data_IF_773021609723
#
_entry.id   IF_773021609723
#
_cell.length_a   1.000
_cell.length_b   1.000
_cell.length_c   1.000
_cell.angle_alpha   90.00
_cell.angle_beta   90.00
_cell.angle_gamma   90.00
#
_symmetry.space_group_name_H-M   'P 1'
#
loop_
_entity.id
_entity.type
_entity.pdbx_description
1 polymer ?
#
# COMPACT_ATOMS: atom_id res chain seq x y z
N UNK A 1 5.59 -12.69 -18.82
CA UNK A 1 4.52 -12.77 -20.06
C UNK A 1 3.51 -13.15 -19.78
N UNK A 2 3.06 -14.07 -18.78
CA UNK A 2 1.67 -13.85 -18.64
C UNK A 2 0.81 -12.91 -18.14
N UNK A 3 1.20 -12.45 -16.85
CA UNK A 3 0.67 -11.09 -16.48
C UNK A 3 0.33 -10.28 -17.63
N UNK A 4 1.00 -10.00 -18.17
CA UNK A 4 0.86 -8.83 -19.75
C UNK A 4 0.00 -9.05 -20.28
N UNK A 5 -0.28 -10.57 -20.96
CA UNK A 5 -1.09 -11.15 -21.92
C UNK A 5 -2.41 -11.24 -21.20
N UNK A 6 -2.27 -11.88 -20.23
CA UNK A 6 -3.58 -11.63 -18.88
C UNK A 6 -4.40 -10.14 -18.94
N UNK A 7 -3.55 -8.96 -18.71
CA UNK A 7 -3.71 -7.92 -18.96
C UNK A 7 -4.67 -7.34 -19.70
N UNK A 8 -3.59 -7.65 -20.54
CA UNK A 8 -4.13 -7.41 -22.27
C UNK A 8 -5.40 -7.75 -22.44
N UNK A 9 -5.76 -9.08 -22.41
CA UNK A 9 -6.82 -9.58 -23.53
C UNK A 9 -7.96 -9.27 -22.21
N UNK A 10 -7.69 -9.02 -20.65
CA UNK A 10 -8.63 -8.08 -19.96
C UNK A 10 -9.12 -7.05 -20.37
N UNK A 11 -8.59 -6.38 -20.70
CA UNK A 11 -8.53 -4.70 -21.11
C UNK A 11 -9.40 -5.00 -22.29
N UNK A 12 -8.94 -5.51 -23.36
CA UNK A 12 -9.26 -5.30 -24.80
C UNK A 12 -10.68 -6.47 -25.30
N UNK A 13 -10.46 -7.04 -24.55
CA UNK A 13 -11.47 -8.45 -24.85
C UNK A 13 -12.40 -9.09 -23.91
N UNK A 14 -11.81 -8.86 -22.57
CA UNK A 14 -13.11 -9.19 -21.81
C UNK A 14 -14.21 -7.73 -21.01
N UNK A 15 -13.39 -6.87 -20.77
CA UNK A 15 -14.31 -5.48 -20.73
C UNK A 15 -15.15 -5.38 -22.02
N UNK A 16 -16.35 -5.23 -21.72
CA UNK A 16 -17.53 -4.98 -22.91
C UNK A 16 -17.41 -4.01 -23.16
N UNK A 17 -16.88 -2.81 -22.86
CA UNK A 17 -16.73 -1.50 -23.19
C UNK A 17 -15.66 -1.25 -24.05
N UNK A 18 -14.83 -1.93 -23.65
CA UNK A 18 -13.44 -2.29 -24.85
C UNK A 18 -13.38 -2.70 -26.19
N UNK A 19 -14.80 -3.55 -25.83
CA UNK A 19 -14.71 -4.19 -27.39
C UNK A 19 -15.00 -3.23 -28.89
N UNK A 20 -15.52 -1.81 -28.49
CA UNK A 20 -15.38 -1.10 -29.18
C UNK A 20 -13.85 -0.24 -29.53
N UNK A 21 -13.32 -1.34 -30.67
CA UNK A 21 -11.95 -0.73 -30.71
C UNK A 21 -11.36 1.10 -31.16
N UNK A 22 -12.57 1.47 -31.45
CA UNK A 22 -12.50 3.22 -31.49
C UNK A 22 -12.48 4.44 -30.27
N UNK A 23 -12.41 3.15 -28.87
CA UNK A 23 -12.52 3.88 -27.74
C UNK A 23 -11.12 3.61 -27.06
N UNK A 24 -10.10 4.52 -26.58
CA UNK A 24 -8.39 5.01 -26.69
C UNK A 24 -8.60 4.34 -25.08
N UNK A 25 -7.82 3.12 -24.87
CA UNK A 25 -7.36 2.37 -23.81
C UNK A 25 -6.87 3.38 -22.95
N UNK A 26 -6.86 4.48 -21.48
CA UNK A 26 -7.06 4.84 -20.39
C UNK A 26 -6.43 4.17 -19.55
N UNK A 27 -5.50 4.85 -18.39
CA UNK A 27 -4.66 4.18 -17.52
C UNK A 27 -5.67 3.56 -16.22
N UNK A 28 -6.90 4.12 -15.92
CA UNK A 28 -7.83 3.70 -15.35
C UNK A 28 -8.54 2.27 -15.56
N UNK A 29 -8.66 1.70 -17.01
CA UNK A 29 -9.30 0.88 -17.45
C UNK A 29 -8.12 -0.39 -17.44
N UNK A 30 -7.13 0.20 -17.08
CA UNK A 30 -6.37 -1.48 -16.69
C UNK A 30 -6.20 -1.33 -15.37
N UNK A 31 -5.84 -0.59 -14.35
CA UNK A 31 -6.18 -0.86 -12.70
C UNK A 31 -7.39 -1.19 -13.00
N UNK A 32 -8.56 -1.22 -13.35
CA UNK A 32 -9.79 -1.87 -13.23
C UNK A 32 -9.19 -3.69 -13.99
N UNK A 33 -8.95 -3.38 -14.73
CA UNK A 33 -8.66 -4.67 -15.32
C UNK A 33 -7.34 -5.66 -14.22
N UNK A 34 -6.56 -5.20 -13.70
CA UNK A 34 -5.81 -5.57 -12.31
C UNK A 34 -6.58 -5.95 -11.21
N UNK A 35 -7.66 -5.22 -10.72
CA UNK A 35 -8.56 -5.62 -9.78
C UNK A 35 -9.20 -6.86 -10.23
N UNK A 36 -9.69 -6.92 -11.48
CA UNK A 36 -10.46 -8.16 -11.76
C UNK A 36 -9.52 -9.63 -12.06
N UNK A 37 -8.21 -9.41 -11.93
CA UNK A 37 -7.41 -10.43 -12.42
C UNK A 37 -7.29 -10.71 -11.43
N UNK A 38 -6.99 -10.02 -10.22
CA UNK A 38 -6.59 -10.22 -8.26
C UNK A 38 -8.09 -10.74 -7.87
N UNK A 39 -9.01 -10.60 -8.68
CA UNK A 39 -10.30 -10.84 -7.79
C UNK A 39 -10.53 -12.28 -7.85
N UNK A 40 -10.42 -12.75 -9.78
CA UNK A 40 -10.72 -14.05 -9.93
C UNK A 40 -9.44 -15.06 -9.36
N UNK A 41 -8.35 -14.78 -8.75
CA UNK A 41 -7.53 -15.75 -8.30
C UNK A 41 -7.23 -16.63 -9.27
N UNK A 42 -6.63 -16.31 -10.81
CA UNK A 42 -6.52 -17.13 -11.38
C UNK A 42 -5.04 -17.84 -11.31
N UNK A 43 -5.10 -19.08 -11.79
CA UNK A 43 -4.02 -20.65 -10.79
C UNK A 43 -2.78 -20.13 -10.81
N UNK A 44 -2.07 -19.18 -11.82
CA UNK A 44 -0.54 -18.24 -11.40
C UNK A 44 -0.77 -17.56 -9.84
N UNK A 45 -1.49 -17.03 -9.78
CA UNK A 45 -1.87 -16.62 -7.94
C UNK A 45 -1.80 -17.22 -7.01
N UNK A 46 -2.48 -18.11 -7.16
CA UNK A 46 -2.96 -19.13 -6.02
C UNK A 46 -1.70 -19.84 -6.23
N UNK A 47 -0.65 -20.29 -7.09
CA UNK A 47 0.68 -20.80 -6.97
C UNK A 47 1.07 -19.63 -6.04
N UNK A 48 1.19 -18.57 -6.32
CA UNK A 48 2.48 -17.70 -5.58
C UNK A 48 1.73 -17.84 -4.50
N UNK A 49 0.53 -17.75 -3.96
CA UNK A 49 -0.11 -17.43 -2.88
C UNK A 49 1.06 -18.57 -1.67
N UNK A 50 0.47 -19.45 -2.65
CA UNK A 50 1.52 -20.80 -1.85
C UNK A 50 2.80 -20.63 -1.38
N UNK A 51 3.24 -19.80 -2.27
CA UNK A 51 4.97 -19.89 -2.29
C UNK A 51 5.03 -18.94 -1.10
N UNK A 52 4.28 -17.69 -0.57
CA UNK A 52 4.54 -16.57 0.27
C UNK A 52 4.11 -17.64 1.63
N UNK A 53 4.23 -19.04 1.50
CA UNK A 53 3.97 -19.61 3.06
C UNK A 53 5.05 -20.10 3.45
N UNK A 54 6.16 -19.61 2.74
CA UNK A 54 7.55 -20.93 3.01
C UNK A 54 8.34 -19.65 3.49
N UNK A 55 9.39 -20.40 4.63
CA UNK A 55 9.95 -19.60 5.85
C UNK A 55 10.81 -18.67 4.53
N UNK A 56 11.62 -19.02 4.12
CA UNK A 56 12.43 -18.60 3.10
C UNK A 56 12.28 -17.61 2.09
N UNK A 57 10.86 -17.56 1.59
CA UNK A 57 10.39 -16.41 0.87
C UNK A 57 9.37 -15.36 2.39
N UNK A 58 9.09 -15.67 2.96
CA UNK A 58 9.11 -14.83 4.15
C UNK A 58 10.30 -13.74 4.52
N UNK A 59 11.75 -14.74 4.87
CA UNK A 59 12.30 -14.10 5.47
C UNK A 59 12.87 -12.93 4.01
N UNK A 60 12.48 -13.09 3.15
CA UNK A 60 12.62 -12.35 2.12
C UNK A 60 11.93 -10.69 1.77
N UNK A 61 10.59 -11.32 1.90
CA UNK A 61 9.39 -10.37 1.26
C UNK A 61 8.91 -9.45 2.70
N UNK A 62 9.07 -10.32 4.08
CA UNK A 62 9.07 -9.73 5.15
C UNK A 62 9.45 -8.01 5.07
N UNK A 63 11.07 -7.84 5.42
CA UNK A 63 12.01 -6.60 5.24
C UNK A 63 11.20 -6.20 3.78
N UNK A 64 11.24 -6.35 3.08
CA UNK A 64 11.10 -5.37 1.58
C UNK A 64 9.64 -4.79 1.92
N UNK A 65 8.45 -5.98 2.74
CA UNK A 65 7.07 -4.76 2.68
C UNK A 65 7.26 -3.83 4.06
N UNK A 66 8.75 -4.21 5.00
CA UNK A 66 8.57 -3.38 6.65
C UNK A 66 9.57 -2.31 5.35
N UNK A 67 9.79 -1.95 4.21
CA UNK A 67 10.72 -0.34 3.89
C UNK A 67 11.88 -0.15 4.56
N UNK A 68 12.78 -2.23 4.90
CA UNK A 68 13.61 -1.95 5.53
C UNK A 68 15.58 -1.05 4.56
N UNK A 69 15.57 -0.73 5.52
CA UNK A 69 17.17 -0.10 5.12
C UNK A 69 18.01 -1.20 4.37
N UNK A 70 18.96 -0.64 3.34
CA UNK A 70 20.07 -1.20 2.19
C UNK A 70 20.89 -2.24 3.59
N UNK A 71 20.95 -1.49 4.80
CA UNK A 71 21.99 -2.25 5.74
C UNK A 71 21.25 -3.66 6.41
N UNK A 72 19.91 -3.67 6.35
CA UNK A 72 19.18 -4.60 6.65
C UNK A 72 18.79 -5.54 5.70
N UNK A 73 18.95 -5.34 4.59
CA UNK A 73 18.53 -6.43 3.09
C UNK A 73 20.32 -6.99 3.17
N UNK A 74 20.66 -6.49 3.78
CA UNK A 74 22.29 -6.98 3.14
C UNK A 74 22.66 -8.28 4.38
N UNK A 75 21.28 -8.31 5.64
CA UNK A 75 21.59 -9.40 6.22
C UNK A 75 20.55 -11.05 5.60
N UNK A 76 19.94 -10.44 4.25
CA UNK A 76 19.27 -11.69 4.13
C UNK A 76 19.83 -13.08 3.30
N UNK A 77 19.98 -13.68 4.24
CA UNK A 77 20.64 -14.77 3.17
C UNK A 77 20.31 -14.98 1.62
N UNK A 78 21.85 -15.15 0.90
CA UNK A 78 21.38 -15.00 -0.47
C UNK A 78 21.18 -15.41 -1.18
N UNK A 79 20.89 -17.28 -0.95
CA UNK A 79 20.19 -18.38 -1.79
C UNK A 79 18.89 -18.21 -1.69
N UNK A 80 17.94 -17.53 -0.44
CA UNK A 80 17.18 -16.83 -0.21
C UNK A 80 16.28 -15.81 -1.00
N UNK A 81 17.67 -15.38 -1.33
CA UNK A 81 16.99 -13.96 -2.17
C UNK A 81 16.86 -14.58 -3.53
N UNK A 82 18.10 -15.11 -4.37
CA UNK A 82 18.17 -15.73 -5.33
C UNK A 82 17.06 -16.48 -5.42
N UNK A 83 16.38 -17.12 -4.64
CA UNK A 83 15.43 -18.49 -4.64
C UNK A 83 14.02 -17.24 -4.99
N UNK A 84 14.18 -16.54 -4.35
CA UNK A 84 12.65 -15.43 -4.57
C UNK A 84 12.70 -14.52 -5.76
N UNK A 85 14.28 -14.32 -6.29
CA UNK A 85 14.09 -13.82 -7.52
C UNK A 85 13.71 -14.57 -8.39
N UNK A 86 14.09 -15.81 -8.66
CA UNK A 86 13.43 -17.04 -9.45
C UNK A 86 12.05 -17.55 -9.80
N UNK A 87 11.50 -17.35 -8.35
CA UNK A 87 10.20 -16.80 -8.76
C UNK A 87 9.80 -15.89 -9.24
N UNK A 88 10.42 -14.95 -9.58
CA UNK A 88 9.74 -13.48 -9.95
C UNK A 88 9.10 -13.16 -9.23
N UNK A 89 9.30 -12.90 -7.77
CA UNK A 89 8.54 -12.21 -6.76
C UNK A 89 9.21 -11.25 -6.32
N UNK A 90 10.43 -10.37 -6.51
CA UNK A 90 11.63 -9.40 -6.50
C UNK A 90 12.19 -9.47 -7.47
N UNK A 91 12.57 -8.22 -7.34
CA UNK A 91 14.08 -7.72 -8.27
C UNK A 91 15.62 -7.65 -7.53
N UNK A 92 16.42 -8.36 -8.15
CA UNK A 92 17.57 -8.23 -7.72
C UNK A 92 18.35 -7.15 -7.80
N UNK A 93 17.81 -6.12 -8.34
CA UNK A 93 18.35 -4.40 -8.46
C UNK A 93 18.32 -4.04 -6.93
N UNK A 94 19.43 -3.49 -6.10
CA UNK A 94 19.16 -2.30 -5.03
C UNK A 94 18.61 -1.56 -5.04
N UNK A 95 17.61 -0.71 -3.96
CA UNK A 95 17.05 -1.24 -3.30
C UNK A 95 15.75 -2.51 -3.73
N UNK A 96 15.67 -3.61 -3.01
CA UNK A 96 15.59 -5.12 -3.95
C UNK A 96 13.75 -4.28 -3.42
N UNK A 97 13.05 -5.05 -4.42
CA UNK A 97 11.63 -4.71 -4.18
C UNK A 97 10.68 -5.74 -4.83
N UNK A 98 9.33 -5.66 -4.55
CA UNK A 98 8.42 -6.64 -5.72
C UNK A 98 8.20 -6.39 -6.87
N UNK A 99 8.03 -7.58 -7.69
CA UNK A 99 9.00 -7.45 -8.86
C UNK A 99 7.88 -6.58 -9.96
N UNK A 100 6.71 -6.27 -9.62
CA UNK A 100 5.41 -5.89 -10.32
C UNK A 100 4.60 -5.49 -9.82
N UNK A 101 3.56 -4.60 -9.90
CA UNK A 101 2.35 -3.82 -9.41
C UNK A 101 1.67 -4.69 -9.03
N UNK A 102 0.98 -5.73 -9.85
CA UNK A 102 -0.07 -6.54 -9.54
C UNK A 102 0.93 -7.59 -8.17
N UNK A 103 1.79 -7.97 -8.13
CA UNK A 103 2.21 -9.15 -6.68
C UNK A 103 2.52 -7.58 -5.79
N UNK A 104 2.24 -6.54 -5.98
CA UNK A 104 2.62 -5.62 -4.52
C UNK A 104 1.64 -5.17 -4.30
N UNK A 105 -0.01 -5.45 -5.19
CA UNK A 105 -1.35 -5.80 -4.52
C UNK A 105 -1.47 -6.78 -3.97
N UNK A 106 -1.34 -7.94 -4.63
CA UNK A 106 -1.62 -9.33 -4.07
C UNK A 106 -0.95 -9.56 -2.88
N UNK A 107 0.28 -9.46 -2.77
CA UNK A 107 1.04 -9.86 -1.15
C UNK A 107 0.49 -9.25 0.01
N UNK A 108 0.12 -7.87 -0.05
CA UNK A 108 -0.10 -7.60 0.93
C UNK A 108 -1.99 -7.81 1.49
N UNK A 109 -2.88 -7.90 0.29
CA UNK A 109 -3.86 -8.81 0.78
C UNK A 109 -4.08 -10.24 1.24
N UNK A 110 -3.48 -10.83 0.75
CA UNK A 110 -3.21 -12.24 1.11
C UNK A 110 -2.55 -12.12 2.25
N UNK A 111 -1.87 -11.38 2.36
CA UNK A 111 -1.01 -11.84 3.89
C UNK A 111 -2.05 -10.96 5.35
N UNK A 112 -3.29 -10.24 4.85
CA UNK A 112 -3.87 -9.42 5.53
C UNK A 112 -5.27 -10.33 5.34
N UNK A 113 -5.79 -11.08 4.48
CA UNK A 113 -7.04 -11.67 4.35
C UNK A 113 -7.75 -12.10 5.58
N UNK A 114 -7.51 -12.74 6.58
CA UNK A 114 -7.95 -13.16 7.99
C UNK A 114 -7.98 -11.86 8.78
N UNK A 115 -7.27 -10.89 8.33
CA UNK A 115 -7.49 -9.47 9.04
C UNK A 115 -8.63 -8.50 8.76
N UNK A 116 -8.73 -8.59 6.87
CA UNK A 116 -9.52 -8.36 6.61
C UNK A 116 -11.26 -8.79 6.99
N UNK A 117 -11.13 -9.80 7.07
CA UNK A 117 -12.50 -10.54 7.38
C UNK A 117 -13.33 -10.33 8.22
N UNK A 118 -11.96 -9.99 9.57
CA UNK A 118 -12.79 -9.85 10.92
C UNK A 118 -12.97 -8.10 11.08
N UNK A 119 -12.72 -7.05 10.32
CA UNK A 119 -13.01 -6.11 9.97
C UNK A 119 -14.76 -5.83 9.31
N UNK A 120 -15.25 -5.48 10.56
CA UNK A 120 -16.59 -5.08 10.04
C UNK A 120 -17.44 -4.47 9.06
N UNK A 121 -17.60 -4.55 7.63
CA UNK A 121 -17.82 -3.38 6.75
C UNK A 121 -19.03 -2.75 7.09
N UNK A 122 -18.85 -1.93 7.72
CA UNK A 122 -20.04 -0.30 7.91
C UNK A 122 -19.96 0.24 6.49
N UNK A 123 -20.69 1.22 6.15
CA UNK A 123 -20.94 1.82 5.29
C UNK A 123 -19.90 3.04 4.59
N UNK A 124 -19.59 3.07 3.41
CA UNK A 124 -19.00 3.80 3.27
C UNK A 124 -18.84 5.45 3.90
N UNK A 125 -18.32 5.60 5.10
CA UNK A 125 -18.70 6.96 6.35
C UNK A 125 -17.60 7.70 6.03
N UNK A 126 -16.17 7.09 6.03
CA UNK A 126 -15.12 8.25 4.99
C UNK A 126 -15.67 8.80 3.34
N UNK A 127 -16.28 8.83 2.97
CA UNK A 127 -17.25 9.16 2.29
C UNK A 127 -17.63 10.39 1.66
N UNK A 128 -17.10 11.62 1.32
CA UNK A 128 -17.71 12.86 1.17
C UNK A 128 -19.05 13.19 0.14
N UNK A 129 -19.92 13.85 0.44
CA UNK A 129 -20.96 14.16 -0.47
C UNK A 129 -20.59 14.04 -2.15
N UNK A 130 -19.31 14.37 -2.10
CA UNK A 130 -18.64 14.93 -3.75
C UNK A 130 -18.19 13.61 -4.03
N UNK A 131 -17.78 12.40 -3.55
CA UNK A 131 -17.37 11.07 -3.59
C UNK A 131 -16.08 10.93 -3.01
N UNK A 132 -15.26 12.41 -2.75
CA UNK A 132 -13.90 11.97 -2.61
C UNK A 132 -13.75 11.49 -0.64
N UNK A 133 -12.64 10.66 -0.90
CA UNK A 133 -12.28 10.45 0.36
C UNK A 133 -11.92 11.32 1.88
N UNK A 134 -12.49 11.63 2.88
CA UNK A 134 -12.10 11.76 3.93
C UNK A 134 -10.88 10.79 4.66
N UNK A 135 -9.86 11.35 3.96
CA UNK A 135 -8.41 10.70 4.81
C UNK A 135 -8.32 10.77 5.94
N UNK A 136 -8.42 12.01 6.53
CA UNK A 136 -8.49 12.54 7.96
C UNK A 136 -9.45 11.82 8.88
N UNK A 137 -10.74 11.35 8.66
CA UNK A 137 -11.66 10.88 9.37
C UNK A 137 -11.49 9.27 8.93
N UNK A 138 -10.77 8.56 7.93
CA UNK A 138 -10.35 7.64 7.84
C UNK A 138 -9.21 6.98 8.69
N UNK A 139 -8.31 8.12 9.18
CA UNK A 139 -6.66 7.44 9.85
C UNK A 139 -7.05 7.71 11.34
N UNK A 140 -8.42 8.41 11.57
CA UNK A 140 -8.31 8.62 13.02
C UNK A 140 -9.27 7.28 13.29
N UNK A 141 -10.18 6.57 12.55
CA UNK A 141 -10.43 5.49 12.77
C UNK A 141 -9.85 4.68 13.27
N UNK A 142 -8.61 4.86 12.19
CA UNK A 142 -7.69 3.32 12.02
C UNK A 142 -6.80 3.50 13.33
N UNK A 143 -6.27 4.95 13.43
CA UNK A 143 -5.88 4.89 14.85
C UNK A 143 -6.27 4.71 16.06
N UNK A 144 -7.75 4.55 16.57
CA UNK A 144 -8.46 4.09 17.11
C UNK A 144 -8.37 2.57 16.80
N UNK A 145 -8.77 2.02 15.96
CA UNK A 145 -8.48 0.32 15.52
C UNK A 145 -7.39 -0.09 15.97
N UNK A 146 -6.34 0.83 15.37
CA UNK A 146 -4.70 0.10 15.86
C UNK A 146 -4.54 0.22 17.77
N UNK A 147 -5.01 0.99 18.14
CA UNK A 147 -4.87 1.19 19.74
C UNK A 147 -5.26 -0.04 20.40
N UNK A 148 -6.72 -0.39 19.86
CA UNK A 148 -7.56 -1.46 20.34
C UNK A 148 -6.72 -2.69 20.36
N UNK A 149 -6.17 -2.99 18.88
CA UNK A 149 -5.92 -4.44 18.77
C UNK A 149 -4.88 -4.40 17.78
N UNK A 150 -3.42 -3.52 17.85
CA UNK A 150 -2.50 -3.52 17.18
C UNK A 150 -1.78 -4.93 17.48
N UNK A 151 -1.62 -4.98 19.10
CA UNK A 151 -1.16 -6.30 19.99
C UNK A 151 -1.44 -7.58 19.50
N UNK A 152 -2.53 -7.69 19.34
CA UNK A 152 -2.95 -9.02 19.27
C UNK A 152 -3.50 -9.28 17.79
N UNK A 153 -3.19 -8.09 16.46
CA UNK A 153 -3.51 -8.58 15.49
C UNK A 153 -2.09 -8.68 14.82
N UNK A 154 -1.37 -7.76 15.13
CA UNK A 154 0.34 -8.03 14.25
C UNK A 154 1.08 -9.12 14.81
N UNK A 155 1.00 -9.99 15.78
CA UNK A 155 1.58 -11.39 16.52
C UNK A 155 1.08 -12.25 15.13
N UNK A 156 -0.38 -12.32 14.93
CA UNK A 156 -0.93 -13.11 13.64
C UNK A 156 -0.43 -13.31 12.51
N UNK A 157 0.15 -12.03 12.13
CA UNK A 157 1.05 -12.14 10.96
C UNK A 157 2.22 -13.02 10.86
N UNK A 158 2.16 -13.82 10.01
CA UNK A 158 3.41 -14.26 9.85
C UNK A 158 4.98 -13.40 9.48
N UNK A 159 4.24 -12.26 9.09
CA UNK A 159 5.53 -10.80 8.51
C UNK A 159 5.47 -9.92 9.95
N UNK A 160 5.94 -10.80 10.97
CA UNK A 160 5.47 -9.15 12.60
C UNK A 160 6.63 -8.16 12.24
N UNK A 161 7.02 -7.49 11.38
CA UNK A 161 8.37 -6.93 11.10
C UNK A 161 7.53 -5.90 10.11
N UNK A 162 6.56 -6.03 9.50
CA UNK A 162 6.42 -5.16 8.25
C UNK A 162 4.72 -5.15 9.23
N UNK A 163 4.12 -5.58 10.71
CA UNK A 163 3.03 -5.56 10.97
C UNK A 163 1.72 -4.92 10.68
N UNK A 164 2.42 -3.74 11.36
CA UNK A 164 1.96 -2.28 11.62
C UNK A 164 1.76 -1.80 9.93
N UNK A 165 2.65 -1.67 8.92
CA UNK A 165 1.83 -1.73 7.72
C UNK A 165 0.63 -2.06 6.88
N UNK A 166 1.21 -3.79 6.91
CA UNK A 166 0.39 -4.70 6.53
C UNK A 166 -0.71 -4.27 7.09
N UNK A 167 -1.28 -4.02 8.49
CA UNK A 167 -2.16 -3.77 9.38
C UNK A 167 -3.09 -2.27 9.04
N UNK A 168 -2.80 -1.54 8.43
CA UNK A 168 -3.39 -0.18 7.83
C UNK A 168 -3.37 -0.47 6.30
N UNK A 169 -2.40 -1.71 5.83
CA UNK A 169 -2.93 -1.79 4.21
C UNK A 169 -4.48 -2.67 4.22
N UNK A 170 -4.41 -3.28 5.35
CA UNK A 170 -6.18 -4.48 5.19
C UNK A 170 -6.64 -3.01 5.75
N UNK A 171 -6.72 -2.22 6.50
CA UNK A 171 -7.51 -1.57 6.83
C UNK A 171 -8.15 -0.34 5.87
N UNK A 172 -7.04 0.02 4.73
CA UNK A 172 -7.16 0.56 3.65
C UNK A 172 -8.02 0.12 3.02
N UNK A 173 -7.56 -1.28 2.73
CA UNK A 173 -8.59 -2.31 1.43
C UNK A 173 -10.08 -2.05 1.09
N UNK A 174 -10.30 -1.15 2.29
CA UNK A 174 -12.25 -0.32 2.75
C UNK A 174 -12.45 0.84 1.57
N UNK A 175 -11.43 1.24 0.75
CA UNK A 175 -10.85 2.80 -0.03
C UNK A 175 -10.89 1.90 -1.32
N UNK A 176 -10.61 0.39 -1.35
CA UNK A 176 -10.53 -0.09 -3.07
C UNK A 176 -12.24 -0.99 -3.07
N UNK A 177 -12.48 -1.04 -2.19
CA UNK A 177 -14.33 -1.57 -2.12
C UNK A 177 -15.11 -0.54 -1.91
N UNK A 178 -14.78 0.79 -2.13
CA UNK A 178 -15.20 1.46 -2.32
C UNK A 178 -14.96 2.63 -3.98
N UNK A 179 -14.49 1.70 -4.46
CA UNK A 179 -14.04 2.02 -6.43
C UNK A 179 -12.64 2.83 -6.03
N UNK A 180 -12.44 3.19 -4.87
CA UNK A 180 -10.71 3.82 -5.04
C UNK A 180 -9.76 2.81 -5.12
N UNK A 181 -7.86 3.17 -5.53
CA UNK A 181 -7.54 2.72 -6.49
C UNK A 181 -6.16 2.58 -5.27
N UNK A 182 -5.36 1.91 -4.91
CA UNK A 182 -4.61 1.93 -3.59
C UNK A 182 -2.82 1.58 -4.80
N UNK A 183 -2.14 2.41 -5.25
CA UNK A 183 -0.92 2.31 -5.50
C UNK A 183 0.09 1.99 -4.63
N UNK A 184 0.60 0.64 -4.40
CA UNK A 184 1.61 0.38 -3.26
C UNK A 184 3.33 0.72 -4.05
N UNK A 185 4.37 1.02 -3.29
CA UNK A 185 5.36 1.37 -3.43
C UNK A 185 5.51 2.52 -4.62
N UNK A 186 4.71 3.92 -5.50
CA UNK A 186 4.25 4.43 -6.34
C UNK A 186 5.59 4.61 -6.64
N UNK A 187 6.19 3.97 -8.02
CA UNK A 187 7.92 4.56 -8.33
C UNK A 187 8.16 5.74 -8.93
N UNK A 188 8.59 6.73 -8.59
CA UNK A 188 8.93 8.24 -9.41
C UNK A 188 10.29 8.06 -9.56
N UNK A 189 11.09 7.53 -10.35
CA UNK A 189 12.67 7.30 -10.19
C UNK A 189 13.47 7.03 -9.67
N UNK A 190 13.81 7.61 -8.75
CA UNK A 190 14.97 6.57 -6.94
C UNK A 190 14.16 6.84 -6.08
N UNK A 191 13.11 7.55 -6.06
CA UNK A 191 12.08 7.52 -4.71
C UNK A 191 10.90 6.76 -5.07
N UNK A 192 10.30 6.12 -3.87
CA UNK A 192 8.77 5.29 -3.72
C UNK A 192 8.27 6.28 -2.73
N UNK A 193 7.10 6.65 -2.96
CA UNK A 193 5.84 6.38 -2.05
C UNK A 193 5.31 5.49 -1.55
N UNK A 194 5.21 5.16 -0.28
CA UNK A 194 4.53 3.87 0.23
C UNK A 194 3.41 3.44 -0.75
N UNK A 195 2.25 4.43 -0.49
CA UNK A 195 1.14 4.24 -0.75
C UNK A 195 0.99 5.66 -1.56
N UNK A 196 0.15 5.45 -2.45
CA UNK A 196 -0.86 6.63 -3.73
C UNK A 196 -2.24 6.05 -3.85
N UNK A 197 -3.44 6.47 -3.04
CA UNK A 197 -4.21 6.37 -3.17
C UNK A 197 -5.40 7.23 -4.36
N UNK A 198 -6.02 6.65 -5.07
CA UNK A 198 -6.72 7.91 -6.15
C UNK A 198 -7.81 7.25 -5.78
N UNK A 199 -8.64 7.81 -6.29
CA UNK A 199 -10.15 7.60 -6.68
C UNK A 199 -10.82 8.62 -7.55
N UNK A 200 -11.67 8.44 -8.22
CA UNK A 200 -12.72 8.67 -9.59
C UNK A 200 -13.47 9.19 -8.69
N UNK A 201 -14.15 10.59 -8.88
CA UNK A 201 -14.77 11.32 -8.21
C UNK A 201 -16.04 11.47 -8.96
N UNK A 202 -15.79 11.33 -10.02
CA UNK A 202 -17.47 11.00 -11.01
C UNK A 202 -17.77 9.70 -11.56
N UNK A 203 -18.58 8.93 -11.94
CA UNK A 203 -18.66 7.56 -12.92
C UNK A 203 -17.88 7.89 -14.02
N UNK A 204 -17.77 6.97 -14.17
CA UNK A 204 -16.87 6.48 -16.04
C UNK A 204 -15.27 6.75 -15.65
N UNK A 205 -15.09 6.85 -16.96
CA UNK A 205 -13.59 7.18 -17.43
C UNK A 205 -12.96 8.62 -17.32
N UNK A 206 -12.17 9.18 -16.76
CA UNK A 206 -11.73 10.36 -17.63
C UNK A 206 -12.22 11.91 -16.33
N UNK A 207 -12.83 11.58 -15.46
CA UNK A 207 -13.21 12.62 -14.85
C UNK A 207 -12.45 13.05 -13.36
N UNK A 208 -12.34 13.74 -12.96
CA UNK A 208 -11.53 14.35 -11.48
C UNK A 208 -10.75 12.67 -11.09
N UNK A 209 -9.84 13.20 -10.44
CA UNK A 209 -9.24 11.58 -9.78
C UNK A 209 -8.48 12.69 -8.47
N UNK A 210 -9.02 12.02 -7.72
CA UNK A 210 -8.60 12.72 -5.90
C UNK A 210 -7.17 11.56 -5.81
N UNK A 211 -5.96 12.65 -5.42
CA UNK A 211 -4.79 11.92 -5.20
C UNK A 211 -4.08 11.79 -3.47
N UNK A 212 -3.94 10.78 -3.10
CA UNK A 212 -3.28 11.44 -2.10
C UNK A 212 -2.46 10.52 -1.46
N UNK A 213 -1.30 11.44 -0.89
CA UNK A 213 0.21 10.45 -0.65
C UNK A 213 0.09 9.86 1.10
N UNK A 214 0.51 8.93 1.24
CA UNK A 214 0.46 8.15 2.46
C UNK A 214 2.31 7.99 2.52
N UNK A 215 3.10 8.40 3.15
CA UNK A 215 4.32 7.89 3.96
C UNK A 215 4.33 7.24 5.09
N UNK A 216 4.99 6.17 4.99
CA UNK A 216 4.72 5.00 6.32
C UNK A 216 6.41 4.67 7.23
N UNK A 217 6.39 4.97 8.15
CA UNK A 217 7.64 4.68 8.74
C UNK A 217 7.20 3.90 10.44
N UNK A 218 8.51 2.86 10.20
CA UNK A 218 8.64 2.77 11.45
C UNK A 218 9.70 3.44 12.33
N UNK A 219 9.14 4.27 13.33
CA UNK A 219 10.06 4.56 14.46
C UNK A 219 11.34 3.71 14.67
N UNK A 220 12.87 4.25 14.02
CA UNK A 220 13.56 3.11 15.04
C UNK A 220 14.93 4.75 15.49
N UNK A 221 14.99 4.50 16.91
CA UNK A 221 15.60 5.64 17.44
C UNK A 221 14.92 7.33 17.67
N UNK A 222 15.37 8.38 17.18
CA UNK A 222 15.00 9.49 17.36
C UNK A 222 13.52 9.24 16.74
N UNK A 223 12.46 10.46 17.12
CA UNK A 223 11.34 10.57 16.69
C UNK A 223 11.64 11.59 15.43
N UNK A 224 12.16 12.68 15.92
CA UNK A 224 12.09 13.94 15.32
C UNK A 224 12.69 13.57 13.97
N UNK A 225 13.94 13.12 14.04
CA UNK A 225 14.73 12.32 12.89
C UNK A 225 13.92 11.93 11.79
N UNK A 226 13.43 11.05 12.25
CA UNK A 226 12.18 10.13 11.68
C UNK A 226 10.81 11.38 11.04
N UNK A 227 10.38 11.85 12.12
CA UNK A 227 9.55 12.86 11.59
C UNK A 227 9.94 14.15 10.59
N UNK A 228 11.29 14.59 10.67
CA UNK A 228 12.15 15.21 9.75
C UNK A 228 12.26 14.55 8.23
N UNK A 229 12.84 13.23 8.15
CA UNK A 229 12.99 12.55 6.78
C UNK A 229 11.65 12.18 6.21
N UNK A 230 10.46 11.83 7.05
CA UNK A 230 9.58 11.41 6.53
C UNK A 230 8.43 12.66 5.99
N UNK A 231 8.46 14.04 6.53
CA UNK A 231 8.04 15.10 5.88
C UNK A 231 8.87 14.93 4.43
N UNK A 232 9.99 15.56 4.54
CA UNK A 232 10.56 15.33 3.11
C UNK A 232 10.18 14.39 2.19
N UNK A 233 9.94 13.73 2.58
CA UNK A 233 9.52 12.21 1.62
C UNK A 233 8.29 12.87 1.14
N UNK A 234 7.69 12.85 1.75
CA UNK A 234 6.01 13.20 1.35
C UNK A 234 5.91 14.21 0.91
N UNK A 235 6.56 15.38 1.04
CA UNK A 235 6.12 16.84 -0.48
C UNK A 235 7.13 16.13 -1.58
N UNK A 236 8.14 15.41 -1.36
CA UNK A 236 8.74 15.22 -2.65
C UNK A 236 8.12 14.23 -3.45
N UNK A 237 7.36 13.44 -2.60
CA UNK A 237 6.34 12.60 -3.80
C UNK A 237 5.09 13.04 -4.25
N UNK A 238 4.37 13.97 -3.35
CA UNK A 238 3.40 15.36 -3.93
C UNK A 238 4.04 16.13 -4.87
N UNK A 239 5.15 16.51 -5.34
CA UNK A 239 5.09 17.02 -6.18
C UNK A 239 5.37 16.35 -7.57
N UNK A 240 5.84 14.72 -7.35
CA UNK A 240 5.72 14.03 -8.65
C UNK A 240 4.62 13.54 -8.79
N UNK A 241 3.51 13.13 -7.53
CA UNK A 241 3.09 12.09 -8.44
C UNK A 241 1.39 12.97 -8.73
N UNK A 242 1.81 14.45 -9.67
CA UNK A 242 0.53 15.28 -9.90
C UNK A 242 0.03 16.27 -8.74
N UNK A 243 -1.40 16.07 -9.64
CA UNK A 243 -1.95 17.03 -8.59
C UNK A 243 -3.04 16.58 -7.83
N UNK A 244 -1.87 16.13 -6.57
CA UNK A 244 -2.59 15.63 -5.14
C UNK A 244 -3.10 16.56 -3.70
N UNK A 245 -3.86 15.78 -3.85
CA UNK A 245 -4.86 17.06 -2.70
C UNK A 245 -4.42 17.27 -1.61
N UNK A 246 -3.67 15.69 -0.95
CA UNK A 246 -3.10 15.74 0.62
C UNK A 246 -2.29 15.10 0.89
N UNK A 247 -1.60 14.91 1.72
CA UNK A 247 -0.45 14.08 1.70
C UNK A 247 -0.45 14.35 3.38
N UNK A 248 0.17 12.63 3.41
CA UNK A 248 -0.03 12.28 5.32
C UNK A 248 0.99 11.47 5.59
N UNK A 249 1.85 11.49 6.67
CA UNK A 249 3.13 10.94 6.75
C UNK A 249 2.70 10.02 8.25
N UNK A 250 2.68 8.26 8.33
CA UNK A 250 2.19 7.71 9.29
C UNK A 250 3.48 7.13 9.84
N UNK A 251 3.56 7.42 11.75
CA UNK A 251 5.06 6.68 12.28
C UNK A 251 4.54 5.95 13.06
N UNK A 252 4.64 4.98 12.76
CA UNK A 252 4.91 3.52 14.10
C UNK A 252 5.84 3.63 15.08
N UNK A 253 5.42 3.49 16.47
CA UNK A 253 6.47 3.26 17.47
C UNK A 253 5.94 2.27 18.22
N UNK A 254 6.94 1.23 18.10
CA UNK A 254 7.00 -0.07 18.23
C UNK A 254 7.33 -0.20 19.88
N UNK A 255 7.57 1.25 20.32
CA UNK A 255 8.32 0.71 21.85
C UNK A 255 7.77 0.81 23.09
N UNK A 256 8.11 -0.64 23.09
CA UNK A 256 6.81 -1.15 24.50
C UNK A 256 7.17 -0.10 25.99
N UNK A 257 7.64 0.09 25.81
CA UNK A 257 7.92 1.40 27.17
C UNK A 257 7.49 2.75 27.05
N UNK A 258 6.61 3.32 25.72
CA UNK A 258 5.70 4.38 25.56
C UNK A 258 4.49 3.58 25.80
N UNK A 259 3.67 4.45 26.37
CA UNK A 259 2.15 4.30 26.37
C UNK A 259 1.50 4.53 25.25
N UNK A 260 0.66 4.30 25.02
CA UNK A 260 -0.61 4.47 23.86
C UNK A 260 -1.29 5.55 23.88
N UNK A 261 -1.47 6.63 24.60
CA UNK A 261 -1.52 7.75 25.09
C UNK A 261 -0.51 8.73 24.39
N UNK A 262 0.97 8.39 24.51
CA UNK A 262 1.97 8.88 24.10
C UNK A 262 2.12 8.85 22.58
N UNK A 263 1.86 7.35 22.35
CA UNK A 263 2.17 6.61 20.66
C UNK A 263 1.34 7.98 19.79
N UNK A 264 -0.36 8.02 20.28
CA UNK A 264 -1.63 8.31 19.59
C UNK A 264 -2.08 9.41 19.78
N UNK A 265 -1.27 10.18 18.32
CA UNK A 265 -1.32 11.71 18.06
C UNK A 265 -1.59 12.20 16.84
N UNK A 266 -1.96 13.31 16.46
CA UNK A 266 -2.07 13.74 15.08
C UNK A 266 -2.29 15.24 15.25
N UNK A 267 -1.28 15.79 13.80
CA UNK A 267 -0.93 17.12 13.82
C UNK A 267 -0.08 17.66 12.59
N UNK A 268 -0.77 19.31 11.99
CA UNK A 268 -0.34 19.41 10.76
C UNK A 268 1.05 20.15 10.82
N UNK A 269 2.05 19.70 10.27
CA UNK A 269 3.01 20.36 9.68
C UNK A 269 3.10 20.94 8.47
N UNK A 270 3.96 22.44 8.32
CA UNK A 270 4.65 22.88 7.08
C UNK A 270 5.78 22.20 6.32
N UNK A 271 5.57 22.16 5.69
CA UNK A 271 7.04 21.87 5.31
C UNK A 271 7.25 21.77 3.79
N UNK A 272 8.22 22.51 3.09
CA UNK A 272 8.54 22.63 1.71
C UNK A 272 7.02 23.22 0.81
N UNK A 273 6.57 24.25 1.49
CA UNK A 273 5.36 24.96 0.83
C UNK A 273 4.10 24.52 1.01
N UNK A 274 4.23 23.16 1.71
CA UNK A 274 2.99 22.04 1.82
C UNK A 274 2.60 21.85 2.70
N UNK A 275 1.36 21.37 3.09
CA UNK A 275 0.71 20.90 4.55
C UNK A 275 0.76 19.36 4.65
N UNK A 276 1.19 18.49 5.61
CA UNK A 276 1.13 17.34 5.78
C UNK A 276 0.64 17.07 6.97
N UNK A 277 -0.61 16.24 7.40
CA UNK A 277 -0.34 15.98 8.51
C UNK A 277 0.19 14.54 8.93
N UNK A 278 0.81 14.38 9.91
CA UNK A 278 1.49 13.56 10.60
C UNK A 278 0.73 12.52 11.80
N UNK A 279 0.88 11.41 11.76
CA UNK A 279 0.08 10.46 12.82
C UNK A 279 0.85 9.75 13.10
N UNK A 280 1.05 9.66 14.95
CA UNK A 280 1.99 9.06 15.58
C UNK A 280 0.87 8.02 15.74
N UNK A 281 1.65 6.48 16.02
CA UNK A 281 0.68 5.42 16.09
C UNK A 281 1.31 4.17 16.91
#
# INVERSE_FOLDING_TARGET
PWLVNALGYEVTSRMKENRDRSIRIIPEMIYRAQEQIIYRRDTHIDILIDKLREDRVRRVIGPILANETDAEESLMPQDDVQYVADLGLITLDKPRRIANAIYREIIPRELTWTTQSGLIQQAAWYMNPDNSIDMEKLLLDFQQFFRENADSWIERFDYKESGPQLLLQAFLQRVVNGGGYIDREYGLGRGRTDLLIRKLLTDGYGGPVQRIVLELKIKRGDLDKTIAKGLEQTVWYMDRCGDVSEGHFIVFNRDKGVSWDEKIWHRREEYGGRTITVWGM
#
